data_IF_089172269307
#
_entry.id   IF_089172269307
#
_cell.length_a   1.000
_cell.length_b   1.000
_cell.length_c   1.000
_cell.angle_alpha   90.00
_cell.angle_beta   90.00
_cell.angle_gamma   90.00
#
_symmetry.space_group_name_H-M   'P 1'
#
loop_
_entity.id
_entity.type
_entity.pdbx_description
1 polymer ?
#
# COMPACT_ATOMS: atom_id res chain seq x y z
N UNK A 1 -15.29 -0.69 -3.62
CA UNK A 1 -14.54 -1.55 -4.09
C UNK A 1 -13.47 -1.26 -5.73
N UNK A 2 -13.74 -0.23 -6.29
CA UNK A 2 -12.49 0.15 -7.41
C UNK A 2 -10.85 0.69 -6.16
N UNK A 3 -10.99 1.45 -4.98
CA UNK A 3 -9.67 1.82 -4.06
C UNK A 3 -8.99 0.78 -3.52
N UNK A 4 -10.22 -0.38 -3.29
CA UNK A 4 -8.93 -1.64 -2.76
C UNK A 4 -8.64 -2.71 -3.75
N UNK A 5 -9.10 -2.88 -4.89
CA UNK A 5 -8.39 -2.97 -6.24
C UNK A 5 -7.03 -2.86 -6.20
N UNK A 6 -7.03 -1.18 -6.06
CA UNK A 6 -5.78 -0.32 -6.12
C UNK A 6 -4.74 -0.80 -5.19
N UNK A 7 -5.42 -0.73 -3.65
CA UNK A 7 -4.59 -1.28 -2.80
C UNK A 7 -4.00 -2.37 -3.33
N UNK A 8 -5.04 -3.45 -3.56
CA UNK A 8 -4.13 -4.98 -3.91
C UNK A 8 -3.12 -4.88 -4.53
N UNK A 9 -3.53 -3.96 -6.11
CA UNK A 9 -2.14 -3.89 -7.28
C UNK A 9 -0.58 -3.26 -6.40
N UNK A 10 -1.03 -2.12 -5.66
CA UNK A 10 0.24 -1.67 -4.97
C UNK A 10 0.95 -2.80 -4.13
N UNK A 11 0.37 -3.12 -3.02
CA UNK A 11 1.45 -4.57 -2.52
C UNK A 11 1.56 -5.30 -3.51
N UNK A 12 1.06 -5.83 -4.59
CA UNK A 12 1.41 -7.03 -5.53
C UNK A 12 2.95 -6.42 -6.28
N UNK A 13 2.88 -5.11 -6.65
CA UNK A 13 3.69 -4.45 -7.03
C UNK A 13 5.19 -3.97 -6.10
N UNK A 14 5.05 -4.05 -4.95
CA UNK A 14 5.97 -4.11 -4.00
C UNK A 14 6.80 -5.19 -3.54
N UNK A 15 6.21 -6.33 -4.04
CA UNK A 15 6.95 -7.74 -3.28
C UNK A 15 8.29 -8.05 -3.77
N UNK A 16 8.42 -7.27 -5.59
CA UNK A 16 9.50 -7.07 -6.03
C UNK A 16 10.44 -6.85 -5.27
N UNK A 17 10.47 -5.47 -4.87
CA UNK A 17 11.12 -4.42 -3.97
C UNK A 17 11.62 -4.98 -2.77
N UNK A 18 10.71 -5.69 -2.00
CA UNK A 18 10.35 -5.89 -0.61
C UNK A 18 11.69 -7.37 -0.83
N UNK A 19 11.37 -8.30 -1.66
CA UNK A 19 12.15 -9.65 -1.87
C UNK A 19 13.81 -8.56 -2.32
N UNK A 20 14.55 -7.86 -3.17
CA UNK A 20 15.18 -7.13 -3.34
C UNK A 20 15.95 -6.59 -1.85
N UNK A 21 14.88 -5.72 -1.40
CA UNK A 21 15.20 -5.69 0.28
C UNK A 21 15.95 -6.57 1.48
N UNK A 22 15.34 -7.34 1.25
CA UNK A 22 15.58 -8.35 2.57
C UNK A 22 16.12 -9.12 2.25
N UNK A 23 16.46 -10.09 1.32
CA UNK A 23 16.77 -11.40 0.96
C UNK A 23 18.53 -10.70 0.49
N UNK A 24 18.66 -9.39 -0.75
CA UNK A 24 19.87 -8.99 -1.26
C UNK A 24 19.94 -7.82 -0.56
N UNK A 25 19.32 -7.10 0.61
CA UNK A 25 19.95 -5.97 1.13
C UNK A 25 20.33 -4.69 0.40
N UNK A 26 19.26 -4.47 -1.01
CA UNK A 26 19.64 -3.98 -1.67
C UNK A 26 18.65 -2.21 -0.99
N UNK A 27 19.79 -1.23 -0.50
CA UNK A 27 19.23 -0.25 -0.13
C UNK A 27 18.28 0.71 -0.88
N UNK A 28 18.67 0.65 -2.39
CA UNK A 28 17.35 1.23 -3.28
C UNK A 28 16.64 1.23 -3.26
N UNK A 29 16.48 -0.25 -3.35
CA UNK A 29 15.10 -1.04 -3.12
C UNK A 29 14.15 -1.00 -1.92
N UNK A 30 15.06 -0.68 -0.73
CA UNK A 30 14.41 -0.56 0.35
C UNK A 30 13.57 1.25 0.69
N UNK A 31 14.42 1.87 0.07
CA UNK A 31 13.73 3.71 -0.19
C UNK A 31 12.59 3.12 -0.59
N UNK A 32 12.51 2.10 -2.34
CA UNK A 32 11.48 2.33 -2.70
C UNK A 32 10.01 1.99 -2.06
N UNK A 33 10.58 0.56 -1.68
CA UNK A 33 9.76 -0.06 -0.30
C UNK A 33 9.31 0.92 0.17
N UNK A 34 9.82 1.26 0.98
CA UNK A 34 9.46 2.25 2.18
C UNK A 34 7.89 3.66 1.26
N UNK A 35 8.67 4.51 0.60
CA UNK A 35 7.62 5.42 0.11
C UNK A 35 6.44 4.41 -0.83
N UNK A 36 6.25 3.50 -0.85
CA UNK A 36 5.17 2.54 -1.54
C UNK A 36 4.02 1.77 -0.26
N UNK A 37 5.09 1.44 1.13
CA UNK A 37 4.33 1.37 2.06
C UNK A 37 3.86 3.13 2.81
N UNK A 38 4.43 3.43 2.25
CA UNK A 38 3.67 4.79 2.91
C UNK A 38 2.60 5.01 2.11
N UNK A 39 2.27 5.21 0.84
CA UNK A 39 1.67 5.33 -0.27
C UNK A 39 -0.05 4.47 -0.01
N UNK A 40 0.42 3.01 0.03
CA UNK A 40 -0.44 1.91 1.13
C UNK A 40 -1.02 2.53 2.01
N UNK A 41 -0.22 3.04 2.94
CA UNK A 41 -1.12 3.98 4.53
C UNK A 41 -1.97 4.97 4.29
N UNK A 42 -1.48 5.76 3.39
CA UNK A 42 -2.47 6.95 2.65
C UNK A 42 -3.81 6.37 2.27
N UNK A 43 -3.56 5.44 0.70
CA UNK A 43 -4.77 4.97 0.42
C UNK A 43 -5.84 3.62 0.98
N UNK A 44 -5.18 3.10 2.48
CA UNK A 44 -5.70 2.16 3.08
C UNK A 44 -6.57 3.19 4.19
N UNK A 45 -5.88 4.07 4.55
CA UNK A 45 -6.57 5.03 5.53
C UNK A 45 -7.67 6.04 4.99
N UNK A 46 -7.62 6.01 3.59
CA UNK A 46 -8.73 6.79 2.29
C UNK A 46 -10.04 5.59 2.69
N UNK A 47 -9.47 4.31 2.20
CA UNK A 47 -10.67 3.59 1.76
C UNK A 47 -11.50 3.33 3.58
N UNK A 48 -10.50 3.31 4.61
CA UNK A 48 -11.56 3.08 5.97
C UNK A 48 -12.25 4.75 6.53
N UNK A 49 -11.83 5.53 6.10
CA UNK A 49 -12.43 6.93 6.06
C UNK A 49 -13.65 6.86 5.20
N UNK A 50 -13.69 6.33 3.92
CA UNK A 50 -15.20 6.11 3.42
C UNK A 50 -15.76 5.12 3.96
N UNK A 51 -15.90 4.14 4.08
CA UNK A 51 -16.51 2.81 4.55
C UNK A 51 -17.15 3.35 5.83
N UNK A 52 -16.67 4.40 6.95
CA UNK A 52 -17.34 4.94 8.03
C UNK A 52 -17.72 5.74 7.15
N UNK A 53 -17.63 6.86 7.10
CA UNK A 53 -18.77 7.58 6.20
C UNK A 53 -20.14 7.16 5.29
N UNK A 54 -19.85 6.04 4.84
CA UNK A 54 -21.12 4.86 4.21
C UNK A 54 -21.99 4.71 5.80
N UNK A 55 -20.73 3.71 6.72
CA UNK A 55 -21.59 3.52 7.68
C UNK A 55 -22.37 4.32 8.43
N UNK A 56 -21.63 5.96 8.54
CA UNK A 56 -22.69 7.10 9.43
C UNK A 56 -24.16 7.48 8.23
N UNK A 57 -24.18 7.20 7.18
CA UNK A 57 -24.76 7.68 6.69
C UNK A 57 -25.95 6.46 6.12
N UNK A 58 -25.93 5.03 6.25
CA UNK A 58 -26.78 4.30 6.64
C UNK A 58 -27.13 4.32 7.56
#
# INVERSE_FOLDING_TARGET
MKKFEELKDLVTSIESDAKAFYDKGNKAAGTRLRNALQQIKVTATGIRKEVTEIKKVN
#
